data_IF_277934627270
#
_entry.id   IF_277934627270
#
_cell.length_a   1.000
_cell.length_b   1.000
_cell.length_c   1.000
_cell.angle_alpha   90.00
_cell.angle_beta   90.00
_cell.angle_gamma   90.00
#
_symmetry.space_group_name_H-M   'P 1'
#
loop_
_entity.id
_entity.type
_entity.pdbx_description
1 polymer ?
#
# COMPACT_ATOMS: atom_id res chain seq x y z
N UNK A 1 8.47 18.01 20.37
CA UNK A 1 7.51 18.89 20.32
C UNK A 1 6.57 18.67 18.78
N UNK A 2 7.75 18.58 17.88
CA UNK A 2 7.06 18.68 16.15
C UNK A 2 6.10 17.24 16.27
N UNK A 3 6.62 16.38 16.42
CA UNK A 3 5.87 15.18 16.31
C UNK A 3 5.12 15.14 17.40
N UNK A 4 4.73 15.23 18.66
CA UNK A 4 3.48 15.14 19.21
C UNK A 4 2.68 16.54 18.72
N UNK A 5 2.54 17.31 17.92
CA UNK A 5 2.13 18.16 17.46
C UNK A 5 0.61 17.72 16.32
N UNK A 6 1.70 16.86 15.72
CA UNK A 6 1.43 15.70 14.32
C UNK A 6 0.76 14.58 14.87
N UNK A 7 0.88 14.34 16.11
CA UNK A 7 0.32 13.01 16.10
C UNK A 7 -1.02 13.56 16.55
N UNK A 8 -0.97 14.66 17.45
CA UNK A 8 -2.54 15.44 17.71
C UNK A 8 -3.32 15.60 16.63
N UNK A 9 -2.95 16.27 15.43
CA UNK A 9 -3.42 16.46 14.45
C UNK A 9 -3.71 15.83 13.30
N UNK A 10 -2.84 14.32 13.67
CA UNK A 10 -3.61 13.39 13.17
C UNK A 10 -4.67 12.22 14.07
N UNK A 11 -4.47 12.59 14.99
CA UNK A 11 -5.65 11.87 15.77
C UNK A 11 -7.27 12.27 16.19
N UNK A 12 -6.53 13.91 15.77
CA UNK A 12 -7.63 14.55 15.81
C UNK A 12 -8.47 14.30 14.30
N UNK A 13 -7.97 14.06 13.81
CA UNK A 13 -8.34 13.74 12.18
C UNK A 13 -9.10 12.48 12.31
N UNK A 14 -8.39 11.59 12.63
CA UNK A 14 -8.81 10.16 12.44
C UNK A 14 -9.98 9.87 13.76
N UNK A 15 -10.17 10.84 14.73
CA UNK A 15 -11.48 11.06 15.01
C UNK A 15 -12.70 11.50 14.20
N UNK A 16 -12.71 13.03 13.79
CA UNK A 16 -13.47 13.39 13.36
C UNK A 16 -13.72 12.23 12.10
N UNK A 17 -12.87 12.09 11.45
CA UNK A 17 -13.35 11.06 9.92
C UNK A 17 -14.44 9.49 10.49
N UNK A 18 -14.06 9.28 11.34
CA UNK A 18 -14.71 8.09 12.22
C UNK A 18 -16.46 8.34 12.55
N UNK A 19 -16.43 10.19 12.91
CA UNK A 19 -17.41 10.34 13.05
C UNK A 19 -18.14 10.26 11.68
N UNK A 20 -18.02 10.67 10.56
CA UNK A 20 -18.40 10.89 9.72
C UNK A 20 -18.79 9.93 8.73
N UNK A 21 -17.99 8.67 8.79
CA UNK A 21 -18.03 7.38 8.38
C UNK A 21 -19.30 6.87 9.26
N UNK A 22 -19.31 6.85 10.38
CA UNK A 22 -20.30 6.08 11.28
C UNK A 22 -21.64 6.68 11.21
N UNK A 23 -21.90 8.06 10.52
CA UNK A 23 -23.05 8.88 10.17
C UNK A 23 -23.22 8.16 8.97
N UNK A 24 -22.11 8.42 7.72
CA UNK A 24 -23.13 8.17 6.75
C UNK A 24 -23.28 6.30 6.74
N UNK A 25 -22.72 5.25 7.38
CA UNK A 25 -23.19 3.96 7.79
C UNK A 25 -24.19 3.84 8.72
N UNK A 26 -24.72 4.86 9.32
CA UNK A 26 -25.76 5.25 11.06
C UNK A 26 -25.50 4.06 11.86
N UNK A 27 -24.28 4.15 12.12
CA UNK A 27 -23.78 3.53 13.29
C UNK A 27 -23.77 4.22 14.31
N UNK A 28 -23.92 4.06 15.62
CA UNK A 28 -23.95 4.49 16.62
C UNK A 28 -22.41 4.07 17.84
N UNK A 29 -21.38 4.31 16.61
CA UNK A 29 -20.21 4.09 17.20
C UNK A 29 -19.08 5.10 17.48
N UNK A 30 -18.61 5.75 18.00
CA UNK A 30 -17.82 6.98 18.32
C UNK A 30 -16.49 6.74 18.85
N UNK A 31 -15.73 5.23 18.74
CA UNK A 31 -14.79 4.70 18.77
C UNK A 31 -14.14 4.39 17.61
N UNK A 32 -13.10 5.04 16.92
CA UNK A 32 -12.75 4.62 15.76
C UNK A 32 -12.26 3.22 15.23
N UNK A 33 -11.40 2.64 16.32
CA UNK A 33 -11.11 1.12 16.12
C UNK A 33 -12.48 0.00 16.20
N UNK A 34 -13.36 0.85 17.03
CA UNK A 34 -14.22 -0.17 17.03
C UNK A 34 -14.96 -0.17 15.81
N UNK A 35 -15.26 0.99 14.81
CA UNK A 35 -16.15 1.46 13.85
C UNK A 35 -15.05 0.35 12.73
N UNK A 36 -13.88 0.72 12.81
CA UNK A 36 -13.10 -0.34 11.92
C UNK A 36 -13.36 -1.42 11.99
N UNK A 37 -12.90 -2.01 13.14
CA UNK A 37 -13.25 -3.48 12.82
C UNK A 37 -14.86 -3.82 12.65
N UNK A 38 -15.88 -3.37 13.01
CA UNK A 38 -16.97 -3.43 12.60
C UNK A 38 -17.09 -3.73 11.16
N UNK A 39 -16.72 -2.45 10.45
CA UNK A 39 -16.79 -2.49 9.13
C UNK A 39 -15.95 -3.52 8.54
N UNK A 40 -14.55 -3.91 8.93
CA UNK A 40 -13.72 -4.45 8.47
C UNK A 40 -14.86 -6.01 8.41
N UNK A 41 -15.27 -6.68 9.33
CA UNK A 41 -15.28 -8.10 9.78
C UNK A 41 -16.67 -7.61 8.77
N UNK A 42 -17.76 -6.59 8.56
CA UNK A 42 -18.54 -7.41 7.88
C UNK A 42 -18.76 -7.14 6.17
N UNK A 43 -17.55 -6.79 5.81
CA UNK A 43 -17.11 -6.72 4.32
C UNK A 43 -15.99 -7.37 3.80
N UNK A 44 -15.46 -8.30 5.28
CA UNK A 44 -14.47 -9.36 4.72
C UNK A 44 -14.76 -10.67 4.26
N UNK A 45 -13.92 -11.62 3.29
CA UNK A 45 -14.20 -12.38 2.70
C UNK A 45 -13.08 -13.52 3.03
N UNK A 46 -13.17 -14.53 3.20
CA UNK A 46 -12.31 -15.84 3.26
C UNK A 46 -12.19 -16.82 1.74
N UNK A 47 -12.38 -16.18 0.81
CA UNK A 47 -12.28 -16.41 -0.29
C UNK A 47 -10.93 -15.87 -0.89
N UNK A 48 -9.98 -16.64 -0.94
CA UNK A 48 -8.73 -15.70 -1.62
C UNK A 48 -8.89 -15.36 -2.77
N UNK A 49 -9.68 -15.82 -3.71
CA UNK A 49 -9.92 -15.27 -4.85
C UNK A 49 -10.72 -14.02 -4.79
N UNK A 50 -11.10 -14.13 -3.87
CA UNK A 50 -11.92 -12.74 -4.29
C UNK A 50 -11.03 -11.94 -3.46
N UNK A 51 -10.54 -11.69 -2.12
CA UNK A 51 -9.17 -11.20 -1.90
C UNK A 51 -8.33 -10.70 -2.51
N UNK A 52 -7.54 -11.57 -3.50
CA UNK A 52 -6.77 -11.54 -4.51
C UNK A 52 -7.33 -10.23 -5.71
N UNK A 53 -8.72 -10.91 -5.85
CA UNK A 53 -9.71 -9.49 -7.14
C UNK A 53 -9.44 -8.56 -6.72
N UNK A 54 -9.85 -7.88 -5.31
CA UNK A 54 -9.77 -6.72 -4.57
C UNK A 54 -8.56 -5.97 -4.63
N UNK A 55 -7.60 -6.65 -4.78
CA UNK A 55 -6.33 -5.88 -4.62
C UNK A 55 -5.85 -5.95 -5.95
N UNK A 56 -6.09 -6.79 -6.85
CA UNK A 56 -6.16 -6.00 -8.29
C UNK A 56 -7.14 -5.00 -8.50
N UNK A 57 -8.33 -5.28 -8.65
CA UNK A 57 -8.96 -3.64 -8.37
C UNK A 57 -8.44 -2.55 -8.02
N UNK A 58 -8.11 -2.82 -6.88
CA UNK A 58 -7.72 -1.58 -6.17
C UNK A 58 -6.04 -0.81 -6.86
N UNK A 59 -5.29 -1.64 -7.22
CA UNK A 59 -4.39 -1.49 -8.21
C UNK A 59 -4.81 -0.97 -9.35
N UNK A 60 -5.69 -1.55 -10.37
CA UNK A 60 -6.49 -0.81 -11.49
C UNK A 60 -6.53 0.78 -10.93
N UNK A 61 -7.29 0.71 -10.57
CA UNK A 61 -7.98 1.94 -9.55
C UNK A 61 -7.06 3.28 -9.59
N UNK A 62 -5.70 2.74 -8.77
CA UNK A 62 -5.02 3.79 -8.81
C UNK A 62 -3.63 4.01 -9.72
N UNK A 63 -3.63 3.07 -10.63
CA UNK A 63 -3.17 3.36 -11.74
C UNK A 63 -3.93 4.30 -13.11
N UNK A 64 -4.84 4.29 -12.57
CA UNK A 64 -6.12 5.43 -13.75
C UNK A 64 -5.90 6.20 -13.36
N UNK A 65 -5.98 6.40 -11.64
CA UNK A 65 -5.90 7.72 -10.90
C UNK A 65 -4.49 8.87 -11.40
N UNK A 66 -3.85 7.85 -11.24
CA UNK A 66 -2.01 7.98 -11.42
C UNK A 66 -1.93 8.69 -13.08
N UNK A 67 -2.40 8.06 -13.76
CA UNK A 67 -2.67 8.19 -15.11
C UNK A 67 -3.39 9.72 -15.46
N UNK A 68 -4.38 9.51 -15.32
CA UNK A 68 -5.52 10.29 -15.58
C UNK A 68 -4.93 11.59 -15.12
N UNK A 69 -4.68 12.16 -13.64
CA UNK A 69 -4.28 12.91 -13.21
C UNK A 69 -2.38 13.14 -13.41
N UNK A 70 -1.68 12.14 -13.93
CA UNK A 70 -0.82 12.68 -14.60
C UNK A 70 0.52 12.49 -13.15
N UNK A 71 -0.11 12.32 -11.93
CA UNK A 71 1.10 12.23 -10.83
C UNK A 71 2.52 11.55 -10.76
N UNK A 72 2.29 10.42 -11.53
CA UNK A 72 3.86 10.46 -11.59
C UNK A 72 4.32 9.31 -12.89
N UNK A 73 5.27 8.72 -13.43
CA UNK A 73 5.32 7.98 -14.83
C UNK A 73 5.01 6.17 -13.72
N UNK A 74 4.79 5.72 -14.68
CA UNK A 74 4.50 4.31 -14.37
C UNK A 74 5.50 3.37 -14.88
N UNK A 75 5.65 2.61 -14.91
CA UNK A 75 6.73 1.68 -15.34
C UNK A 75 5.57 1.03 -16.38
N UNK A 76 6.14 0.25 -17.88
CA UNK A 76 5.76 -0.23 -19.05
C UNK A 76 4.71 -1.69 -18.43
N UNK A 77 5.71 -2.44 -17.31
CA UNK A 77 5.41 -3.60 -17.55
C UNK A 77 4.64 -3.44 -16.68
N UNK A 78 3.23 -4.57 -16.50
CA UNK A 78 1.99 -4.64 -15.30
C UNK A 78 2.90 -4.65 -14.24
N UNK A 79 2.10 -4.56 -13.30
CA UNK A 79 2.52 -4.89 -11.70
C UNK A 79 2.87 -6.56 -11.35
N UNK A 80 3.52 -7.15 -10.91
CA UNK A 80 3.49 -8.69 -10.62
C UNK A 80 2.80 -8.60 -8.99
N UNK A 81 1.28 -9.69 -8.84
CA UNK A 81 0.75 -9.95 -7.56
C UNK A 81 0.28 -10.86 -7.32
N UNK A 82 0.75 -11.64 -6.03
CA UNK A 82 0.70 -13.38 -5.60
C UNK A 82 0.28 -13.29 -4.46
N UNK A 83 -0.33 -14.83 -4.24
CA UNK A 83 -0.43 -14.54 -2.66
C UNK A 83 1.36 -15.25 -1.99
N UNK A 84 1.38 -15.18 -0.63
CA UNK A 84 2.38 -15.65 0.12
C UNK A 84 2.79 -16.91 -0.25
N UNK A 85 3.74 -17.84 -0.36
CA UNK A 85 4.16 -19.06 -0.01
C UNK A 85 3.77 -19.32 1.27
N UNK A 86 4.02 -20.68 1.75
CA UNK A 86 3.61 -21.58 3.27
C UNK A 86 4.64 -21.32 3.76
N UNK A 87 6.43 -21.02 3.16
CA UNK A 87 7.04 -20.53 3.84
C UNK A 87 7.40 -18.90 4.24
N UNK A 88 6.71 -17.95 3.27
CA UNK A 88 6.70 -16.66 3.76
C UNK A 88 5.87 -16.96 4.58
N UNK A 89 4.22 -16.64 4.32
CA UNK A 89 3.33 -17.29 5.63
C UNK A 89 3.73 -17.79 6.99
N UNK A 90 5.13 -18.79 7.07
CA UNK A 90 5.28 -18.99 8.15
C UNK A 90 6.42 -17.91 8.85
N UNK A 91 7.09 -17.33 8.26
CA UNK A 91 8.49 -16.49 8.21
C UNK A 91 8.19 -15.08 8.39
N UNK A 92 7.42 -14.58 7.39
CA UNK A 92 7.02 -12.77 7.57
C UNK A 92 5.49 -13.31 6.95
N UNK A 93 4.44 -12.75 7.99
CA UNK A 93 3.22 -13.31 6.85
C UNK A 93 2.82 -12.02 7.00
N UNK A 94 3.39 -10.59 7.05
CA UNK A 94 2.54 -9.56 6.41
C UNK A 94 2.75 -9.17 5.06
N UNK A 95 1.61 -8.87 4.08
CA UNK A 95 2.23 -8.28 3.00
C UNK A 95 3.53 -7.50 2.94
N UNK A 96 3.74 -7.56 1.17
CA UNK A 96 5.23 -6.56 1.38
C UNK A 96 5.53 -6.73 -0.20
N UNK A 97 6.37 -6.23 -0.74
CA UNK A 97 7.38 -6.25 -1.98
C UNK A 97 8.66 -7.16 -1.64
N UNK A 98 8.67 -7.78 -2.00
CA UNK A 98 9.58 -8.71 -2.66
C UNK A 98 10.63 -8.36 -3.45
N UNK A 99 11.42 -7.51 -3.45
CA UNK A 99 12.64 -6.54 -4.19
C UNK A 99 13.41 -7.57 -4.93
N UNK A 100 13.93 -7.79 -6.06
CA UNK A 100 14.80 -8.40 -6.83
C UNK A 100 16.35 -8.36 -5.82
N UNK A 101 17.61 -8.53 -6.79
CA UNK A 101 18.46 -8.56 -6.54
C UNK A 101 18.88 -7.80 -8.06
N UNK A 102 19.76 -6.62 -7.55
CA UNK A 102 20.05 -5.61 -8.86
C UNK A 102 21.22 -6.26 -9.54
N UNK A 103 22.37 -6.70 -8.48
CA UNK A 103 23.68 -7.70 -8.88
C UNK A 103 23.06 -8.70 -9.86
N UNK A 104 23.60 -8.36 -11.16
CA UNK A 104 23.23 -9.95 -11.66
C UNK A 104 21.61 -9.70 -12.55
N UNK A 105 20.91 -8.76 -12.30
CA UNK A 105 20.04 -8.70 -12.95
C UNK A 105 19.97 -8.09 -14.26
N UNK A 106 19.29 -9.25 -14.99
CA UNK A 106 19.57 -8.88 -16.40
C UNK A 106 17.98 -8.47 -17.16
N UNK A 107 16.86 -7.92 -16.34
CA UNK A 107 15.68 -7.68 -16.47
C UNK A 107 14.57 -8.68 -16.70
N UNK A 108 14.79 -9.65 -15.77
CA UNK A 108 14.34 -11.00 -15.94
C UNK A 108 13.44 -11.04 -14.94
N UNK A 109 14.22 -10.65 -13.34
CA UNK A 109 13.53 -10.42 -11.84
C UNK A 109 13.17 -8.77 -11.45
N UNK A 110 11.69 -9.02 -11.34
CA UNK A 110 11.10 -7.70 -11.46
C UNK A 110 10.41 -7.85 -9.72
N UNK A 111 10.04 -6.57 -8.92
CA UNK A 111 9.39 -6.45 -7.76
C UNK A 111 8.23 -7.42 -7.89
N UNK A 112 7.29 -7.71 -7.08
CA UNK A 112 6.73 -8.51 -6.87
C UNK A 112 5.29 -8.09 -5.31
N UNK A 113 4.75 -7.74 -5.48
CA UNK A 113 3.80 -7.60 -4.18
C UNK A 113 3.20 -8.73 -4.07
N UNK A 114 3.88 -9.15 -2.75
CA UNK A 114 3.03 -10.68 -1.92
C UNK A 114 2.10 -10.39 -1.30
N UNK A 115 1.28 -11.03 -1.27
CA UNK A 115 -0.03 -10.87 -0.45
C UNK A 115 0.10 -12.05 0.60
N UNK A 116 0.41 -11.75 1.88
CA UNK A 116 0.77 -12.75 3.15
C UNK A 116 -0.62 -12.41 3.80
N UNK A 117 -1.17 -13.38 4.87
CA UNK A 117 -1.52 -13.02 5.71
C UNK A 117 -3.42 -12.47 4.76
N UNK A 118 -3.83 -13.31 3.98
CA UNK A 118 -5.14 -12.89 3.34
C UNK A 118 -6.23 -12.91 4.07
N UNK A 119 -6.53 -13.69 5.69
CA UNK A 119 -6.99 -13.62 5.73
C UNK A 119 -7.66 -12.24 6.67
N UNK A 120 -6.68 -11.54 7.27
CA UNK A 120 -6.86 -10.90 8.05
C UNK A 120 -6.40 -9.43 7.18
N UNK A 121 -5.83 -9.87 5.98
CA UNK A 121 -6.31 -8.54 4.90
C UNK A 121 -7.06 -8.55 3.95
N UNK A 122 -8.25 -9.04 4.40
CA UNK A 122 -9.49 -9.98 3.56
C UNK A 122 -10.30 -8.81 3.42
N UNK A 123 -10.22 -7.59 3.79
CA UNK A 123 -11.05 -6.40 4.29
C UNK A 123 -10.92 -5.32 2.87
N UNK A 124 -12.11 -4.81 1.92
CA UNK A 124 -11.73 -3.88 0.97
C UNK A 124 -11.26 -2.69 1.59
N UNK A 125 -11.74 -1.89 2.85
CA UNK A 125 -11.46 -1.10 3.53
C UNK A 125 -9.19 -1.18 3.43
N UNK A 126 -8.44 -1.87 3.57
CA UNK A 126 -7.50 -1.95 4.04
C UNK A 126 -6.81 -2.16 2.30
N UNK A 127 -7.87 -2.31 1.18
CA UNK A 127 -7.35 -2.48 -0.17
C UNK A 127 -6.30 -1.47 -0.62
N UNK A 128 -6.99 -0.45 -1.13
CA UNK A 128 -6.76 1.23 -1.33
C UNK A 128 -5.27 1.42 -0.12
N UNK A 129 -5.34 1.47 0.48
CA UNK A 129 -4.13 2.12 1.78
C UNK A 129 -2.89 0.54 1.17
N UNK A 130 -3.11 -0.73 1.35
CA UNK A 130 -1.86 -1.57 1.07
C UNK A 130 -1.16 -1.43 -0.41
N UNK A 131 -1.97 -1.27 -1.02
CA UNK A 131 -1.43 -0.93 -2.97
C UNK A 131 -1.17 0.48 -2.62
N UNK A 132 -0.79 1.54 -2.14
CA UNK A 132 -0.62 2.86 -2.29
C UNK A 132 0.70 2.72 -1.49
N UNK A 133 1.23 1.82 -0.47
CA UNK A 133 2.55 1.91 0.12
C UNK A 133 2.78 0.65 -0.67
N UNK A 134 2.73 -0.84 -0.81
CA UNK A 134 3.10 -1.94 -1.22
C UNK A 134 3.19 -1.94 -3.08
N UNK A 135 2.20 -1.53 -3.49
CA UNK A 135 2.09 -1.27 -4.88
C UNK A 135 2.19 -0.23 -5.72
N UNK A 136 0.98 0.00 -6.61
CA UNK A 136 1.49 1.77 -6.92
C UNK A 136 0.41 2.50 -6.71
N UNK A 137 1.54 3.66 -6.29
CA UNK A 137 2.88 4.59 -6.74
C UNK A 137 3.50 4.07 -5.35
N UNK A 138 3.65 2.95 -4.57
CA UNK A 138 4.59 3.09 -3.43
C UNK A 138 5.44 1.63 -3.82
N UNK A 139 6.04 0.69 -3.24
CA UNK A 139 7.45 0.25 -3.48
C UNK A 139 7.55 -0.39 -4.30
N UNK A 140 6.77 -1.12 -5.02
CA UNK A 140 6.57 -1.95 -6.50
C UNK A 140 6.95 -0.87 -7.57
N UNK A 141 6.31 0.73 -7.62
CA UNK A 141 6.87 1.51 -8.24
C UNK A 141 8.67 1.76 -8.22
N UNK A 142 8.57 2.72 -6.91
CA UNK A 142 10.02 2.89 -6.72
C UNK A 142 10.94 1.62 -7.10
N UNK A 143 10.65 0.73 -6.62
CA UNK A 143 12.24 -0.36 -6.96
C UNK A 143 11.64 -0.95 -8.47
N UNK A 144 10.76 -0.47 -9.11
CA UNK A 144 10.68 -0.98 -10.54
C UNK A 144 10.90 0.44 -11.41
N UNK A 145 11.42 1.63 -11.12
CA UNK A 145 11.87 2.51 -11.41
C UNK A 145 13.87 2.36 -11.16
N UNK A 146 13.78 1.88 -9.61
CA UNK A 146 15.02 1.91 -9.51
C UNK A 146 15.65 1.04 -10.59
N UNK A 147 15.12 -0.09 -10.70
CA UNK A 147 15.48 -1.60 -11.30
C UNK A 147 15.87 -1.03 -13.02
N UNK A 148 14.97 -0.07 -13.54
CA UNK A 148 15.03 -0.01 -15.33
C UNK A 148 15.71 1.28 -15.30
N UNK A 149 16.02 2.23 -14.17
CA UNK A 149 17.07 2.97 -14.06
C UNK A 149 18.98 2.58 -14.09
N UNK A 150 19.06 1.14 -13.32
CA UNK A 150 19.79 0.61 -13.21
C UNK A 150 19.67 -0.18 -14.56
N UNK A 151 19.24 -0.81 -15.14
CA UNK A 151 19.64 -1.65 -16.32
C UNK A 151 19.87 -1.03 -17.36
N UNK A 152 19.45 0.48 -17.59
CA UNK A 152 19.43 1.74 -18.58
C UNK A 152 20.70 1.96 -18.30
N UNK A 153 21.90 2.14 -17.20
CA UNK A 153 23.53 2.41 -17.26
C UNK A 153 22.57 3.95 -16.35
N UNK A 154 21.96 4.00 -15.92
CA UNK A 154 21.40 5.41 -15.52
C UNK A 154 21.67 5.74 -13.78
N UNK A 155 21.65 4.81 -12.85
CA UNK A 155 22.07 4.50 -12.30
C UNK A 155 23.02 3.81 -11.80
N UNK A 156 24.02 3.33 -10.90
CA UNK A 156 25.06 2.66 -10.40
C UNK A 156 24.51 1.65 -9.55
N UNK A 157 25.43 0.38 -9.07
CA UNK A 157 25.34 -0.66 -8.22
C UNK A 157 25.68 0.45 -6.69
N UNK A 158 26.47 1.47 -6.46
CA UNK A 158 26.77 2.26 -5.05
C UNK A 158 25.26 3.18 -4.83
N UNK A 159 24.45 3.99 -6.03
CA UNK A 159 23.21 4.66 -6.05
C UNK A 159 22.01 3.52 -5.77
N UNK A 160 21.85 2.28 -6.30
CA UNK A 160 20.76 1.73 -6.03
C UNK A 160 21.26 1.00 -4.43
N UNK A 161 22.33 0.90 -4.17
CA UNK A 161 22.17 0.38 -2.29
C UNK A 161 21.91 1.41 -1.67
N UNK A 162 22.61 2.67 -1.67
CA UNK A 162 22.32 3.75 -0.94
C UNK A 162 21.05 4.28 -0.90
N UNK A 163 20.29 4.30 -2.03
CA UNK A 163 18.63 4.28 -2.08
C UNK A 163 17.55 3.64 -1.83
N UNK A 164 18.56 2.12 -1.34
CA UNK A 164 17.23 1.22 -0.98
C UNK A 164 16.88 1.03 0.38
N UNK A 165 17.68 2.22 1.21
CA UNK A 165 17.80 2.24 2.60
C UNK A 165 16.26 2.16 2.99
N UNK A 166 16.24 1.64 4.25
CA UNK A 166 15.01 1.37 4.46
C UNK A 166 14.19 3.28 5.03
N UNK A 167 14.70 4.42 5.32
CA UNK A 167 14.20 5.62 5.51
C UNK A 167 13.74 6.22 4.44
N UNK A 168 14.70 5.44 3.14
CA UNK A 168 14.13 6.08 1.88
C UNK A 168 13.38 5.59 0.82
N UNK A 169 13.02 4.24 1.68
CA UNK A 169 11.50 3.20 1.02
C UNK A 169 10.53 3.34 1.51
N UNK A 170 10.84 3.33 2.84
CA UNK A 170 9.40 3.75 3.79
C UNK A 170 9.55 5.25 3.89
N UNK A 171 9.75 6.67 3.31
CA UNK A 171 9.82 7.39 3.41
C UNK A 171 9.13 7.79 2.07
N UNK A 172 9.21 6.77 0.83
CA UNK A 172 8.51 7.19 -0.21
C UNK A 172 7.61 6.61 0.04
N UNK A 173 7.36 5.05 0.18
CA UNK A 173 5.84 4.77 0.88
C UNK A 173 4.97 5.63 1.59
N UNK A 174 5.29 6.48 2.30
CA UNK A 174 4.52 7.61 3.03
C UNK A 174 4.15 8.67 2.76
N UNK A 175 4.94 9.23 1.84
CA UNK A 175 4.55 10.66 1.11
C UNK A 175 3.82 10.25 -0.15
N UNK A 176 3.81 8.69 -1.13
CA UNK A 176 2.49 8.62 -1.38
C UNK A 176 1.37 7.83 -0.95
N UNK A 177 1.06 7.55 0.12
CA UNK A 177 -0.06 7.36 0.84
C UNK A 177 -0.60 9.04 1.33
N UNK A 178 0.28 9.62 1.38
CA UNK A 178 -0.57 10.96 1.88
C UNK A 178 -0.43 11.57 0.56
N UNK A 179 -0.02 11.45 -0.40
CA UNK A 179 -0.13 11.87 -1.74
C UNK A 179 -1.61 11.36 -2.83
N UNK A 180 -1.73 10.13 -2.03
CA UNK A 180 -3.02 9.33 -2.67
C UNK A 180 -4.65 9.78 -1.85
N UNK A 181 -4.22 10.11 -0.36
CA UNK A 181 -5.64 9.73 0.60
C UNK A 181 -6.26 10.85 -0.08
N UNK A 182 -6.62 11.71 -0.91
CA UNK A 182 -7.57 12.26 -1.52
C UNK A 182 -8.70 11.60 -2.68
N UNK A 183 -7.78 10.52 -3.07
CA UNK A 183 -8.45 9.44 -3.85
C UNK A 183 -8.98 8.01 -3.07
N UNK A 184 -8.39 7.62 -2.16
CA UNK A 184 -9.03 6.54 -1.50
C UNK A 184 -10.75 7.19 -0.51
N UNK A 185 -11.90 5.92 -0.76
CA UNK A 185 -12.69 6.46 0.35
C UNK A 185 -12.84 6.49 1.69
N UNK A 186 -13.40 7.43 2.41
CA UNK A 186 -13.35 7.56 3.61
C UNK A 186 -13.08 6.76 4.39
N UNK A 187 -13.73 5.26 4.58
CA UNK A 187 -13.24 4.11 5.46
C UNK A 187 -12.00 3.43 4.86
N UNK A 188 -11.42 3.52 3.96
CA UNK A 188 -10.20 3.41 3.33
C UNK A 188 -8.76 4.85 4.21
N UNK A 189 -9.43 5.64 4.05
CA UNK A 189 -8.43 6.76 4.58
C UNK A 189 -8.74 6.65 6.11
N UNK A 190 -9.55 6.10 6.78
CA UNK A 190 -9.85 5.94 8.11
C UNK A 190 -8.89 4.48 8.51
N UNK A 191 -9.14 3.77 7.90
CA UNK A 191 -8.35 2.28 7.61
C UNK A 191 -6.86 2.99 7.82
N UNK A 192 -6.59 3.11 6.81
CA UNK A 192 -4.94 4.05 6.87
C UNK A 192 -4.78 5.13 8.00
N UNK A 193 -5.42 5.47 8.21
CA UNK A 193 -5.03 6.15 9.85
C UNK A 193 -4.93 5.65 11.07
N UNK A 194 -5.34 4.38 11.14
CA UNK A 194 -5.32 3.19 12.47
C UNK A 194 -3.78 3.05 12.69
N UNK A 195 -3.45 2.92 11.59
CA UNK A 195 -1.54 2.68 11.59
C UNK A 195 -0.81 3.60 11.53
#
# INVERSE_FOLDING_TARGET
>A
ERAQRDWEIYYKRYQDLALEVAQEHSLDITDPAQLIDKLEKESSSSDKNVVMQRYRDAQAKMEDIIQRDRLMTLPERAIQMRPGTDAEEASFPVPHVSTPNFIGNTGTVWPTFVLCDLVNNSSPLSADPLIVHEGRPGHDLQFSRMLESYLQGKMNLIETVIASNSANAEGWAHYVEYLMTPYMSKEAQLSALKD
#
